data_IF_294531390492
#
_entry.id   IF_294531390492
#
_cell.length_a   1.000
_cell.length_b   1.000
_cell.length_c   1.000
_cell.angle_alpha   90.00
_cell.angle_beta   90.00
_cell.angle_gamma   90.00
#
_symmetry.space_group_name_H-M   'P 1'
#
loop_
_entity.id
_entity.type
_entity.pdbx_description
1 polymer ?
#
# COMPACT_ATOMS: atom_id res chain seq x y z
N UNK A 1 18.37 15.45 -19.41
CA UNK A 1 18.12 14.22 -18.96
C UNK A 1 16.95 14.09 -20.04
N UNK A 2 16.76 13.01 -20.75
CA UNK A 2 15.70 12.67 -21.06
C UNK A 2 14.98 11.32 -20.08
N UNK A 3 13.99 11.81 -19.21
CA UNK A 3 13.16 11.54 -18.37
C UNK A 3 12.91 10.09 -18.90
N UNK A 4 13.64 9.00 -17.94
CA UNK A 4 13.10 7.42 -18.34
C UNK A 4 11.65 7.61 -18.59
N UNK A 5 11.20 6.89 -19.73
CA UNK A 5 10.23 6.30 -20.25
C UNK A 5 9.92 5.32 -20.17
N UNK A 6 8.55 4.38 -19.88
CA UNK A 6 7.80 3.05 -19.61
C UNK A 6 7.54 3.10 -20.99
N UNK A 7 7.09 2.17 -21.87
CA UNK A 7 6.43 1.66 -22.57
C UNK A 7 5.04 0.84 -22.15
N UNK A 8 3.78 1.02 -22.76
CA UNK A 8 3.33 -0.07 -22.47
C UNK A 8 2.58 -1.47 -23.57
N UNK A 9 2.42 -2.14 -22.94
CA UNK A 9 2.41 -3.65 -24.34
C UNK A 9 1.37 -2.89 -26.10
N UNK A 10 0.32 -1.71 -25.45
CA UNK A 10 0.17 -1.06 -26.56
C UNK A 10 0.86 -0.23 -27.15
N UNK A 11 2.46 0.04 -27.25
CA UNK A 11 3.17 0.67 -27.69
C UNK A 11 3.63 2.72 -27.10
N UNK A 12 2.68 2.44 -25.88
CA UNK A 12 2.17 4.05 -25.26
C UNK A 12 3.25 4.56 -24.38
N UNK A 13 3.92 5.38 -24.55
CA UNK A 13 5.01 5.74 -23.65
C UNK A 13 4.06 6.64 -22.27
N UNK A 14 5.19 6.15 -21.70
CA UNK A 14 4.33 6.79 -19.98
C UNK A 14 5.83 7.00 -19.38
N UNK A 15 6.10 8.69 -19.57
CA UNK A 15 7.25 9.30 -18.43
C UNK A 15 7.03 9.03 -17.08
N UNK A 16 8.59 8.75 -17.02
CA UNK A 16 8.71 8.77 -15.44
C UNK A 16 8.60 10.55 -14.70
N UNK A 17 7.98 10.65 -13.71
CA UNK A 17 7.96 12.02 -13.06
C UNK A 17 8.54 11.91 -11.82
N UNK A 18 9.12 13.24 -11.25
CA UNK A 18 9.82 13.96 -10.39
C UNK A 18 9.40 13.85 -9.22
N UNK A 19 9.44 14.08 -7.88
CA UNK A 19 8.74 13.95 -6.36
C UNK A 19 8.05 15.22 -6.20
N UNK A 20 8.85 15.72 -7.22
CA UNK A 20 7.78 17.35 -6.76
C UNK A 20 7.09 17.75 -8.53
N UNK A 21 7.01 16.53 -9.04
CA UNK A 21 5.89 16.50 -10.29
C UNK A 21 5.08 15.30 -10.20
N UNK A 22 5.08 14.92 -8.80
CA UNK A 22 3.95 13.88 -8.72
C UNK A 22 2.90 14.61 -7.19
N UNK A 23 3.47 15.63 -6.62
CA UNK A 23 3.12 16.24 -5.31
C UNK A 23 1.99 17.19 -6.23
N UNK A 24 2.98 17.80 -7.56
CA UNK A 24 2.05 18.46 -8.62
C UNK A 24 0.66 17.85 -8.69
N UNK A 25 1.01 16.59 -9.71
CA UNK A 25 -0.34 15.84 -9.86
C UNK A 25 -1.65 15.44 -8.96
N UNK A 26 -0.67 15.13 -7.51
CA UNK A 26 -1.59 15.28 -6.29
C UNK A 26 -2.45 16.23 -5.89
N UNK A 27 -1.88 17.56 -5.90
CA UNK A 27 -2.42 18.38 -6.05
C UNK A 27 -3.51 19.02 -6.67
N UNK A 28 -2.99 18.60 -7.83
CA UNK A 28 -4.09 19.12 -9.19
C UNK A 28 -5.65 17.92 -8.94
N UNK A 29 -5.16 17.24 -9.15
CA UNK A 29 -6.21 16.07 -8.46
C UNK A 29 -7.28 15.96 -7.58
N UNK A 30 -6.76 16.81 -6.41
CA UNK A 30 -7.91 17.69 -5.36
C UNK A 30 -8.59 18.58 -5.52
N UNK A 31 -7.40 19.46 -5.97
CA UNK A 31 -8.08 21.08 -6.00
C UNK A 31 -8.54 21.22 -7.39
N UNK A 32 -8.44 20.69 -8.53
CA UNK A 32 -8.92 21.25 -9.14
C UNK A 32 -9.56 20.13 -10.47
N UNK A 33 -9.16 18.83 -10.48
CA UNK A 33 -10.03 17.60 -11.14
C UNK A 33 -11.20 17.12 -10.22
N UNK A 34 -11.38 17.33 -8.99
CA UNK A 34 -12.54 17.33 -7.67
C UNK A 34 -12.44 15.84 -6.95
N UNK A 35 -11.65 14.79 -7.21
CA UNK A 35 -11.69 13.52 -6.22
C UNK A 35 -10.75 14.17 -4.86
N UNK A 36 -11.44 13.78 -3.68
CA UNK A 36 -10.68 14.16 -2.24
C UNK A 36 -9.86 13.01 -2.30
N UNK A 37 -8.75 13.32 -1.34
CA UNK A 37 -7.89 12.46 -0.85
C UNK A 37 -8.50 10.73 -0.28
N UNK A 38 -9.58 10.74 -0.45
CA UNK A 38 -10.16 9.29 0.18
C UNK A 38 -11.01 8.41 -1.08
N UNK A 39 -11.40 9.37 -1.80
CA UNK A 39 -11.82 8.65 -2.80
C UNK A 39 -10.41 8.62 -4.12
N UNK A 40 -9.10 9.18 -3.67
CA UNK A 40 -8.42 8.35 -4.39
C UNK A 40 -7.53 7.60 -3.84
N UNK A 41 -7.60 7.40 -2.92
CA UNK A 41 -7.01 6.19 -1.26
C UNK A 41 -7.70 4.78 -1.95
N UNK A 42 -9.34 5.23 -2.21
CA UNK A 42 -10.19 4.02 -2.12
C UNK A 42 -9.65 3.22 -3.49
N UNK A 43 -9.55 4.37 -4.24
CA UNK A 43 -9.55 3.80 -5.92
C UNK A 43 -7.61 3.47 -5.72
N UNK A 44 -7.04 3.65 -5.41
CA UNK A 44 -5.59 3.11 -5.09
C UNK A 44 -5.84 2.04 -4.41
N UNK A 45 -6.17 1.52 -3.20
CA UNK A 45 -6.74 0.00 -2.77
C UNK A 45 -7.25 -0.53 -3.36
N UNK A 46 -7.95 -0.24 -3.81
CA UNK A 46 -9.00 -1.21 -4.40
C UNK A 46 -8.42 -1.61 -5.78
N UNK A 47 -7.25 -0.78 -6.74
CA UNK A 47 -6.32 -1.53 -7.55
C UNK A 47 -5.56 -2.09 -7.46
N UNK A 48 -4.79 -2.14 -6.48
CA UNK A 48 -3.65 -2.64 -5.80
C UNK A 48 -4.25 -3.93 -5.44
N UNK A 49 -5.42 -4.01 -4.50
CA UNK A 49 -6.57 -5.41 -4.61
C UNK A 49 -6.52 -6.22 -5.19
N UNK A 50 -7.13 -5.40 -6.67
CA UNK A 50 -7.14 -6.38 -7.90
C UNK A 50 -5.71 -6.89 -8.12
N UNK A 51 -4.91 -6.06 -8.76
CA UNK A 51 -3.45 -6.37 -9.28
C UNK A 51 -2.86 -7.73 -8.19
N UNK A 52 -3.39 -7.46 -6.57
CA UNK A 52 -3.04 -8.94 -6.05
C UNK A 52 -3.82 -10.09 -6.39
N UNK A 53 -4.77 -10.28 -6.65
CA UNK A 53 -5.60 -10.74 -6.97
C UNK A 53 -5.50 -11.55 -8.40
N UNK A 54 -5.17 -10.72 -8.89
CA UNK A 54 -4.88 -11.46 -10.53
C UNK A 54 -2.89 -11.61 -10.54
N UNK A 55 -2.37 -11.48 -9.78
CA UNK A 55 -1.19 -11.61 -9.60
C UNK A 55 -1.14 -13.63 -9.27
N UNK A 56 -1.77 -13.39 -8.14
CA UNK A 56 -2.17 -14.99 -7.51
C UNK A 56 -2.80 -15.95 -8.12
N UNK A 57 -3.60 -15.42 -9.05
CA UNK A 57 -4.39 -16.03 -10.09
C UNK A 57 -5.30 -17.10 -9.32
N UNK A 58 -6.02 -18.27 -9.80
CA UNK A 58 -6.74 -18.82 -8.55
C UNK A 58 -6.69 -19.00 -7.60
N UNK A 59 -5.36 -19.01 -6.80
CA UNK A 59 -4.77 -19.57 -5.55
C UNK A 59 -4.77 -18.32 -4.69
N UNK A 60 -5.58 -16.99 -5.14
CA UNK A 60 -5.67 -15.75 -4.26
C UNK A 60 -6.40 -15.46 -2.70
N UNK A 61 -7.41 -16.72 -2.79
CA UNK A 61 -7.34 -16.67 -1.34
C UNK A 61 -6.90 -17.53 -0.23
N UNK A 62 -6.38 -18.61 -1.05
CA UNK A 62 -5.50 -19.97 -0.10
C UNK A 62 -3.77 -18.93 0.27
N UNK A 63 -3.68 -18.23 -0.87
CA UNK A 63 -1.91 -17.77 0.00
C UNK A 63 -1.90 -16.82 1.21
N UNK A 64 -1.29 -16.61 2.44
CA UNK A 64 -1.55 -15.92 2.96
C UNK A 64 -0.95 -14.42 2.76
N UNK A 65 -1.76 -13.02 2.64
CA UNK A 65 -0.90 -12.14 2.22
C UNK A 65 -0.63 -11.83 3.71
N UNK A 66 0.80 -10.87 3.40
CA UNK A 66 0.79 -9.96 4.54
C UNK A 66 0.76 -8.20 4.08
N UNK A 67 0.16 -7.24 4.44
CA UNK A 67 0.49 -6.08 3.80
C UNK A 67 1.27 -5.17 4.81
N UNK A 68 2.28 -4.56 4.91
CA UNK A 68 3.50 -3.90 5.34
C UNK A 68 3.11 -2.85 5.52
N UNK A 69 2.77 -1.68 5.79
CA UNK A 69 2.09 -0.54 5.86
C UNK A 69 2.72 0.69 6.86
N UNK A 70 3.15 1.70 6.22
CA UNK A 70 3.76 3.01 6.67
C UNK A 70 2.62 3.67 7.21
N UNK A 71 3.13 4.93 7.99
CA UNK A 71 2.11 5.83 8.18
C UNK A 71 1.42 7.33 7.65
N UNK A 72 2.06 6.92 6.04
CA UNK A 72 1.80 7.93 5.55
C UNK A 72 0.97 7.57 4.13
N UNK A 73 0.93 8.09 3.21
CA UNK A 73 -0.16 7.61 1.73
C UNK A 73 -0.08 6.46 1.30
N UNK A 74 1.08 6.02 1.03
CA UNK A 74 1.09 4.44 0.67
C UNK A 74 1.26 3.56 1.49
N UNK A 75 1.36 3.38 2.93
CA UNK A 75 0.36 2.88 4.06
C UNK A 75 -1.17 2.89 3.61
N UNK A 76 -2.00 4.13 3.59
CA UNK A 76 -3.04 4.08 3.36
C UNK A 76 -3.61 3.23 2.37
N UNK A 77 -2.80 3.38 1.13
CA UNK A 77 -2.82 2.53 0.17
C UNK A 77 -2.82 0.80 0.22
N UNK A 78 -1.88 0.57 0.77
CA UNK A 78 -1.57 -0.91 1.75
C UNK A 78 -3.19 -1.47 2.20
N UNK A 79 -3.35 -0.59 3.27
CA UNK A 79 -4.42 -0.98 4.49
C UNK A 79 -5.63 -1.24 3.61
N UNK A 80 -5.91 -0.14 2.89
CA UNK A 80 -6.91 0.04 1.93
C UNK A 80 -7.26 -1.21 0.91
N UNK A 81 -6.25 -1.75 0.53
CA UNK A 81 -6.11 -3.10 -0.47
C UNK A 81 -6.16 -4.35 0.18
N UNK A 82 -5.52 -4.06 1.68
CA UNK A 82 -6.01 -5.17 2.59
C UNK A 82 -7.32 -5.27 3.30
N UNK A 83 -8.17 -4.23 3.63
CA UNK A 83 -9.38 -4.18 3.41
C UNK A 83 -10.52 -4.52 2.37
N UNK A 84 -10.11 -4.61 1.22
CA UNK A 84 -10.89 -4.87 0.25
C UNK A 84 -10.42 -6.48 -0.28
N UNK A 85 -8.89 -7.05 0.14
CA UNK A 85 -8.80 -8.54 -0.04
C UNK A 85 -10.01 -9.03 1.37
N UNK A 86 -9.38 -8.80 2.63
CA UNK A 86 -10.62 -8.99 3.61
C UNK A 86 -11.89 -9.05 3.18
N UNK A 87 -12.72 -8.67 2.64
CA UNK A 87 -13.77 -7.86 2.55
C UNK A 87 -14.19 -9.12 1.10
N UNK A 88 -13.44 -10.23 0.88
CA UNK A 88 -13.71 -10.87 -0.50
C UNK A 88 -13.09 -12.33 0.55
N UNK A 89 -12.75 -12.41 1.59
CA UNK A 89 -12.58 -13.58 2.40
C UNK A 89 -11.05 -13.85 2.03
N UNK A 90 -10.02 -13.36 1.82
CA UNK A 90 -8.58 -13.44 1.71
C UNK A 90 -8.41 -13.63 3.15
N UNK A 91 -7.20 -14.02 2.76
CA UNK A 91 -6.41 -14.76 4.56
C UNK A 91 -5.18 -13.42 4.31
N UNK A 92 -5.43 -12.23 4.59
CA UNK A 92 -4.86 -11.35 5.10
C UNK A 92 -4.75 -10.72 6.50
N UNK A 93 -3.37 -10.41 6.32
CA UNK A 93 -2.38 -9.23 7.78
C UNK A 93 -1.67 -8.39 7.64
N UNK A 94 -2.59 -7.43 8.48
CA UNK A 94 -1.74 -6.07 8.20
C UNK A 94 -0.66 -5.91 9.36
N UNK A 95 0.61 -5.33 8.95
CA UNK A 95 1.24 -4.74 10.20
C UNK A 95 1.73 -3.41 9.59
N UNK A 96 1.65 -2.66 10.90
CA UNK A 96 1.34 -0.85 10.94
C UNK A 96 3.37 -0.77 11.14
N UNK A 97 3.70 0.45 10.89
CA UNK A 97 4.94 0.75 11.01
C UNK A 97 5.02 1.71 12.74
N UNK A 98 3.22 2.13 13.14
CA UNK A 98 3.43 2.71 14.14
C UNK A 98 1.55 3.20 14.05
N UNK A 99 1.02 2.43 14.47
CA UNK A 99 -0.47 2.83 14.33
C UNK A 99 -1.11 4.54 15.29
N UNK A 100 -0.02 5.03 16.41
CA UNK A 100 -0.36 5.74 16.53
C UNK A 100 0.14 7.21 16.24
N UNK A 101 1.06 6.96 14.98
CA UNK A 101 1.47 8.32 13.97
C UNK A 101 0.80 8.07 12.48
N UNK A 102 -0.47 7.62 12.21
CA UNK A 102 -0.93 7.06 11.29
C UNK A 102 -1.53 8.92 10.82
N UNK A 103 -1.63 9.03 9.59
CA UNK A 103 -1.78 10.12 8.67
C UNK A 103 -3.78 10.07 9.07
N UNK A 104 -4.35 10.94 8.70
CA UNK A 104 -6.20 11.10 8.87
C UNK A 104 -6.58 9.68 7.96
N UNK A 105 -6.06 10.19 6.58
CA UNK A 105 -6.58 8.92 5.76
C UNK A 105 -6.04 7.37 6.16
N UNK A 106 -4.79 7.23 6.39
CA UNK A 106 -4.56 6.23 6.32
C UNK A 106 -5.23 5.61 8.01
N UNK A 107 -5.25 6.03 8.93
CA UNK A 107 -6.10 5.85 10.01
C UNK A 107 -7.22 5.73 10.08
N UNK A 108 -8.05 6.29 9.38
CA UNK A 108 -9.50 6.04 8.60
C UNK A 108 -9.72 4.65 7.74
N UNK A 109 -8.32 4.33 6.98
CA UNK A 109 -8.67 3.31 6.28
C UNK A 109 -8.13 1.87 7.69
N UNK A 110 -7.55 2.16 7.94
CA UNK A 110 -7.47 0.94 9.36
C UNK A 110 -8.33 0.90 10.49
N UNK A 111 -9.30 2.21 10.71
CA UNK A 111 -10.75 1.98 11.40
C UNK A 111 -11.13 1.06 10.52
N UNK A 112 -12.02 1.16 9.29
CA UNK A 112 -12.53 0.41 8.62
C UNK A 112 -11.85 -1.19 8.14
N UNK A 113 -10.57 -1.50 8.47
CA UNK A 113 -9.75 -2.46 8.00
C UNK A 113 -10.47 -3.58 9.03
N UNK A 114 -10.37 -2.80 10.64
CA UNK A 114 -10.62 -3.43 11.84
C UNK A 114 -11.76 -4.11 11.88
N UNK A 115 -13.06 -3.60 11.22
CA UNK A 115 -14.26 -4.44 11.10
C UNK A 115 -14.07 -5.18 9.76
N UNK A 116 -13.28 -5.92 9.53
CA UNK A 116 -13.34 -7.06 8.51
C UNK A 116 -12.73 -7.96 8.99
N UNK A 117 -12.82 -9.20 8.19
CA UNK A 117 -11.99 -10.36 8.92
C UNK A 117 -10.46 -10.31 9.07
N UNK A 118 -10.18 -9.57 8.53
CA UNK A 118 -8.31 -9.23 8.75
C UNK A 118 -7.74 -9.44 9.61
N UNK A 119 -6.81 -9.80 10.00
CA UNK A 119 -6.20 -9.89 10.80
C UNK A 119 -4.78 -8.42 11.31
N UNK A 120 -4.53 -7.82 12.33
CA UNK A 120 -3.29 -7.42 12.39
C UNK A 120 -2.26 -7.35 13.65
N UNK A 121 -1.16 -7.55 13.17
CA UNK A 121 0.06 -8.09 13.55
C UNK A 121 0.29 -6.76 13.96
N UNK A 122 1.21 -7.25 15.32
CA UNK A 122 1.70 -6.10 15.76
C UNK A 122 3.63 -6.42 15.40
N UNK A 123 4.45 -5.39 15.20
CA UNK A 123 5.94 -5.63 14.60
C UNK A 123 6.42 -6.66 15.20
N UNK A 124 6.78 -6.85 16.35
CA UNK A 124 7.03 -7.94 17.36
C UNK A 124 6.51 -9.41 17.05
N UNK A 125 5.32 -9.40 16.35
CA UNK A 125 4.43 -11.08 16.18
C UNK A 125 5.15 -11.19 14.58
N UNK A 126 5.32 -10.65 14.08
CA UNK A 126 5.45 -10.11 12.45
C UNK A 126 6.41 -12.07 12.29
N UNK A 127 7.82 -12.47 12.80
CA UNK A 127 8.21 -13.42 12.90
C UNK A 127 7.36 -14.74 12.54
N UNK A 128 6.38 -14.66 13.50
CA UNK A 128 5.37 -16.08 13.76
C UNK A 128 4.24 -15.69 12.29
N UNK A 129 4.71 -14.91 11.84
CA UNK A 129 2.93 -14.75 10.83
C UNK A 129 3.46 -15.61 9.63
N UNK A 130 3.10 -16.24 8.92
CA UNK A 130 3.43 -17.01 7.59
C UNK A 130 2.75 -15.62 6.67
N UNK A 131 3.83 -15.72 5.43
CA UNK A 131 3.58 -14.87 4.12
C UNK A 131 3.85 -16.00 3.13
N UNK A 132 2.58 -15.78 2.14
CA UNK A 132 2.90 -16.51 0.80
C UNK A 132 3.01 -15.24 -0.28
N UNK A 133 2.46 -14.02 0.02
CA UNK A 133 2.39 -13.12 -0.42
C UNK A 133 2.88 -11.78 0.04
N UNK A 134 4.13 -10.78 0.23
CA UNK A 134 4.14 -9.67 0.70
C UNK A 134 3.43 -8.35 -0.16
N UNK A 135 3.03 -7.55 0.53
CA UNK A 135 2.50 -6.19 -0.23
C UNK A 135 3.62 -5.27 0.47
N UNK A 136 4.22 -4.54 0.06
CA UNK A 136 5.04 -3.57 0.15
C UNK A 136 4.24 -2.04 0.27
N UNK A 137 4.08 -1.68 1.13
CA UNK A 137 3.73 -0.09 1.30
C UNK A 137 3.84 0.59 2.46
N UNK A 138 5.55 0.08 2.75
CA UNK A 138 5.72 0.70 4.20
C UNK A 138 6.15 2.56 3.58
N UNK A 139 6.83 2.81 2.46
CA UNK A 139 7.17 3.97 2.08
C UNK A 139 6.73 4.30 0.77
N UNK A 140 6.14 5.50 1.16
CA UNK A 140 6.41 6.11 -0.73
C UNK A 140 6.95 7.36 -1.18
N UNK A 141 6.79 7.94 -2.48
CA UNK A 141 7.72 8.84 -2.48
C UNK A 141 7.86 10.10 -2.39
N UNK A 142 8.14 10.12 -0.72
CA UNK A 142 8.23 11.55 0.32
C UNK A 142 9.57 11.04 0.97
N UNK A 143 9.82 9.89 0.37
CA UNK A 143 11.31 9.14 1.71
C UNK A 143 12.14 10.47 1.30
N UNK A 144 12.41 10.37 2.90
CA UNK A 144 13.90 11.66 2.92
C UNK A 144 15.13 10.71 3.33
N UNK A 145 15.75 10.89 3.14
CA UNK A 145 17.24 9.34 3.53
C UNK A 145 17.26 7.89 3.44
N UNK A 146 17.89 7.13 4.26
CA UNK A 146 17.86 5.73 4.76
C UNK A 146 16.30 5.50 5.64
N UNK A 147 15.83 4.02 4.92
CA UNK A 147 14.90 3.64 6.31
C UNK A 147 15.47 3.45 8.01
N UNK A 148 14.48 3.63 8.72
CA UNK A 148 15.17 3.85 9.80
C UNK A 148 14.05 3.25 10.98
N UNK A 149 14.53 2.74 11.95
CA UNK A 149 13.44 2.19 12.71
C UNK A 149 12.30 0.73 12.80
N UNK A 150 10.82 0.96 12.71
CA UNK A 150 9.91 0.29 12.36
C UNK A 150 10.12 -0.36 10.98
N UNK A 151 10.13 0.98 10.02
CA UNK A 151 10.05 1.00 8.52
C UNK A 151 11.33 -0.14 7.97
N UNK A 152 12.85 0.18 8.88
CA UNK A 152 14.00 -0.49 8.84
C UNK A 152 13.60 -2.15 8.72
N UNK A 153 12.93 -2.08 9.80
CA UNK A 153 12.12 -3.87 10.69
C UNK A 153 12.12 -4.47 9.78
N UNK A 154 10.79 -4.06 9.63
CA UNK A 154 9.85 -4.17 8.24
C UNK A 154 10.80 -4.70 6.62
N UNK A 155 11.18 -3.79 6.67
CA UNK A 155 12.32 -4.56 5.47
C UNK A 155 12.86 -5.68 5.53
N UNK A 156 13.84 -5.39 6.47
CA UNK A 156 14.84 -6.72 6.93
C UNK A 156 13.67 -7.48 7.17
N UNK A 157 12.35 -8.04 7.39
CA UNK A 157 11.87 -9.13 7.75
C UNK A 157 11.05 -9.62 6.01
N UNK A 158 10.67 -8.64 5.45
CA UNK A 158 10.45 -8.93 3.90
C UNK A 158 11.54 -9.64 3.50
N UNK A 159 12.81 -9.51 3.24
CA UNK A 159 13.67 -10.20 2.79
C UNK A 159 14.71 -11.46 3.13
N UNK A 160 13.77 -12.13 4.28
CA UNK A 160 14.23 -13.29 4.36
C UNK A 160 13.85 -14.20 3.24
#
# INVERSE_FOLDING_TARGET
>A
MTAAAFVTPAGVEVPAITTEQMREVDRLAVEEVGPNLYQMMENAGRSLALTVIDLLGADWRSVPIVVLAGTGGNGGGGICAARHLANRAADVTVAVTSAGDLGPVPASQLQTYLGTPGRLARLEDLDTVEAGLIVDAIIGYSLGGPPRGAALAMIGWARR
#
